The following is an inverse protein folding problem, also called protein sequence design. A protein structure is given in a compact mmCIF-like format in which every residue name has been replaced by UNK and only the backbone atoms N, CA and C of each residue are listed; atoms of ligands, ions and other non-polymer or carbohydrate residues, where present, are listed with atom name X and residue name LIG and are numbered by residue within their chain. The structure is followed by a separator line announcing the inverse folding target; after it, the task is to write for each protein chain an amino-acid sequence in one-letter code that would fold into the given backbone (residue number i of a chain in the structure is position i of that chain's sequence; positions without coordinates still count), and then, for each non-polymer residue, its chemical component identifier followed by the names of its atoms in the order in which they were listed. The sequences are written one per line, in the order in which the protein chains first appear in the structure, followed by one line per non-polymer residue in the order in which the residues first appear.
data_IF_576015211943
#
_entry.id   IF_576015211943
#
_cell.length_a   1.000
_cell.length_b   1.000
_cell.length_c   1.000
_cell.angle_alpha   90.00
_cell.angle_beta   90.00
_cell.angle_gamma   90.00
#
_symmetry.space_group_name_H-M   'P 1'
#
loop_
_entity.id
_entity.type
_entity.pdbx_description
1 polymer ?
#
# COMPACT_ATOMS: atom_id res chain seq x y z
N UNK A 1 -18.62 8.28 -7.82
CA UNK A 1 -18.46 9.63 -6.56
C UNK A 1 -17.36 10.35 -7.38
N UNK A 2 -17.76 11.58 -7.35
CA UNK A 2 -17.50 12.70 -7.78
C UNK A 2 -15.87 12.71 -7.50
N UNK A 3 -15.30 12.20 -6.00
CA UNK A 3 -14.10 12.35 -5.30
C UNK A 3 -13.12 11.11 -5.34
N UNK A 4 -13.79 10.06 -5.60
CA UNK A 4 -13.12 8.89 -5.74
C UNK A 4 -11.48 8.79 -5.82
N UNK A 5 -11.57 9.39 -6.81
CA UNK A 5 -9.87 9.63 -7.81
C UNK A 5 -8.98 10.45 -7.09
N UNK A 6 -9.33 11.16 -6.13
CA UNK A 6 -8.66 12.40 -5.33
C UNK A 6 -8.36 11.63 -4.22
N UNK A 7 -9.28 10.67 -3.44
CA UNK A 7 -9.34 9.86 -2.58
C UNK A 7 -8.03 9.02 -2.16
N UNK A 8 -8.63 8.70 -3.57
CA UNK A 8 -7.38 7.16 -4.72
C UNK A 8 -6.12 7.58 -4.35
N UNK A 9 -6.14 8.97 -5.13
CA UNK A 9 -4.23 9.49 -4.92
C UNK A 9 -4.19 9.83 -3.22
N UNK A 10 -4.50 10.15 -2.71
CA UNK A 10 -4.32 10.79 -1.23
C UNK A 10 -3.77 9.36 -0.11
N UNK A 11 -4.49 8.13 -0.50
CA UNK A 11 -4.11 7.08 0.07
C UNK A 11 -3.07 6.09 -0.63
N UNK A 12 -2.47 6.64 -2.09
CA UNK A 12 -1.41 6.05 -2.67
C UNK A 12 -0.45 6.57 -2.17
N UNK A 13 -0.34 7.79 -1.74
CA UNK A 13 0.75 8.75 -0.83
C UNK A 13 1.09 8.61 0.56
N UNK A 14 -0.16 8.11 0.85
CA UNK A 14 -0.38 7.75 2.08
C UNK A 14 0.47 6.17 2.46
N UNK A 15 0.22 5.44 1.74
CA UNK A 15 1.29 4.10 1.84
C UNK A 15 2.49 4.46 1.13
N UNK A 16 2.68 4.93 0.11
CA UNK A 16 4.21 5.34 0.43
C UNK A 16 4.82 5.90 1.01
N UNK A 17 4.41 7.20 1.91
CA UNK A 17 4.71 7.55 3.19
C UNK A 17 4.98 6.17 4.45
N UNK A 18 4.01 5.75 4.69
CA UNK A 18 4.01 4.32 5.37
C UNK A 18 5.33 3.36 5.30
N UNK A 19 5.23 3.67 4.20
CA UNK A 19 6.57 2.32 3.43
C UNK A 19 8.09 2.43 3.88
N UNK A 20 8.08 3.69 4.23
CA UNK A 20 9.30 4.24 4.59
C UNK A 20 9.45 4.19 5.95
N UNK A 21 7.88 3.91 6.94
CA UNK A 21 7.92 4.24 7.97
C UNK A 21 8.41 3.06 9.25
N UNK A 22 8.67 3.20 10.25
CA UNK A 22 8.95 1.75 10.85
C UNK A 22 7.68 1.57 11.36
N UNK A 23 8.02 -0.04 10.83
CA UNK A 23 6.29 -1.17 10.73
C UNK A 23 6.06 -1.67 12.69
N UNK A 24 7.55 -2.37 12.88
CA UNK A 24 7.98 -3.37 13.72
C UNK A 24 9.20 -2.97 14.77
N UNK A 25 8.80 -3.05 15.76
CA UNK A 25 9.90 -2.84 17.07
C UNK A 25 9.66 -4.28 17.91
N UNK A 26 11.15 -4.43 18.04
CA UNK A 26 11.44 -5.95 18.97
C UNK A 26 11.89 -5.43 19.84
N UNK A 27 11.47 -5.86 20.79
CA UNK A 27 11.35 -4.80 22.28
C UNK A 27 12.86 -5.68 23.63
N UNK A 28 13.39 -6.78 22.53
CA UNK A 28 14.19 -7.09 23.37
C UNK A 28 15.64 -6.66 23.36
N UNK A 29 15.62 -6.06 21.43
CA UNK A 29 17.20 -5.70 20.32
C UNK A 29 16.91 -4.09 20.71
N UNK A 30 15.56 -3.99 20.48
CA UNK A 30 15.87 -2.32 20.26
C UNK A 30 15.60 -2.30 18.89
N UNK A 31 15.46 -3.10 18.11
CA UNK A 31 15.32 -3.32 16.57
C UNK A 31 14.38 -2.64 16.19
N UNK A 32 14.24 -1.25 15.21
CA UNK A 32 13.11 -1.27 14.54
C UNK A 32 13.12 -1.50 13.25
N UNK A 33 12.14 -1.94 12.87
CA UNK A 33 11.95 -3.02 11.23
C UNK A 33 11.16 -2.30 10.42
N UNK A 34 11.65 -1.46 9.37
CA UNK A 34 10.96 -0.17 8.82
C UNK A 34 10.71 -1.20 7.58
N UNK A 35 9.47 -0.73 6.79
CA UNK A 35 9.54 -1.00 5.34
C UNK A 35 10.52 -1.03 4.24
N UNK A 36 11.52 -0.11 4.23
CA UNK A 36 13.00 -0.05 3.92
C UNK A 36 13.98 -0.30 4.45
N UNK A 37 14.13 -0.49 5.62
CA UNK A 37 15.47 -0.62 6.95
C UNK A 37 15.18 -2.10 7.38
N UNK A 38 15.70 -2.77 6.89
CA UNK A 38 15.86 -3.84 7.75
C UNK A 38 16.87 -4.13 8.26
N UNK A 39 17.14 -3.40 9.20
CA UNK A 39 18.70 -3.27 10.55
C UNK A 39 18.76 -4.46 11.27
N UNK A 40 19.77 -5.31 10.73
CA UNK A 40 20.37 -6.82 11.51
C UNK A 40 19.15 -7.77 11.17
N UNK A 41 18.28 -7.76 10.35
CA UNK A 41 17.22 -9.15 10.15
C UNK A 41 17.13 -9.34 8.56
N UNK A 42 18.19 -10.25 7.97
CA UNK A 42 18.87 -10.57 6.75
C UNK A 42 17.69 -11.24 6.09
N UNK A 43 16.84 -12.21 6.67
CA UNK A 43 15.58 -12.67 6.13
C UNK A 43 14.22 -12.12 5.62
N UNK A 44 14.00 -10.74 5.89
CA UNK A 44 12.91 -10.20 5.59
C UNK A 44 13.01 -8.73 4.56
N UNK A 45 14.47 -8.78 4.01
CA UNK A 45 14.29 -8.22 2.64
C UNK A 45 14.07 -6.63 3.13
N UNK A 46 13.46 -6.21 1.68
CA UNK A 46 12.78 -5.18 1.76
C UNK A 46 11.30 -4.58 1.24
N UNK A 47 10.65 -5.08 2.47
CA UNK A 47 9.25 -5.72 2.11
C UNK A 47 8.21 -4.41 1.65
N UNK A 48 8.22 -3.22 2.35
CA UNK A 48 8.35 -1.75 1.37
C UNK A 48 8.11 -1.45 0.28
N UNK A 49 9.35 -2.12 -0.90
CA UNK A 49 9.69 -1.87 -1.70
C UNK A 49 8.64 -1.79 -2.77
N UNK A 50 7.70 -3.13 -2.72
CA UNK A 50 6.51 -3.06 -3.27
C UNK A 50 6.09 -2.47 -3.42
N UNK A 51 5.41 -2.09 -2.23
CA UNK A 51 4.03 -1.27 -1.80
C UNK A 51 4.00 -0.01 -2.33
N UNK A 52 5.67 0.67 -2.69
CA UNK A 52 6.16 1.91 -3.46
C UNK A 52 5.88 1.39 -4.68
N UNK A 53 6.43 0.16 -5.26
CA UNK A 53 5.93 0.34 -6.94
C UNK A 53 4.61 -0.13 -7.18
N UNK A 54 3.88 -0.49 -6.46
CA UNK A 54 2.28 -0.74 -6.87
C UNK A 54 1.83 0.35 -6.75
N UNK A 55 1.83 1.10 -5.23
CA UNK A 55 1.26 2.29 -5.22
C UNK A 55 1.44 3.73 -6.48
N UNK A 56 3.04 3.84 -6.76
CA UNK A 56 3.19 4.39 -7.80
C UNK A 56 2.64 4.35 -9.32
N UNK A 57 2.65 3.30 -9.79
CA UNK A 57 1.89 2.85 -10.64
C UNK A 57 0.23 2.49 -10.52
N UNK A 58 -0.06 2.47 -9.51
CA UNK A 58 -1.81 2.85 -9.15
C UNK A 58 -1.80 4.30 -9.03
N UNK A 59 -1.22 5.35 -9.01
CA UNK A 59 -1.20 6.56 -8.45
C UNK A 59 -1.02 6.90 -10.01
N UNK A 60 -0.46 6.67 -10.81
CA UNK A 60 -0.17 6.63 -12.55
C UNK A 60 -1.79 6.55 -12.75
N UNK A 61 -2.18 5.46 -12.81
CA UNK A 61 -3.16 4.89 -13.38
C UNK A 61 -4.52 5.99 -12.88
N UNK A 62 -4.63 6.26 -11.91
CA UNK A 62 -5.81 7.43 -11.20
C UNK A 62 -5.69 8.73 -11.94
N UNK A 63 -4.50 8.76 -12.49
CA UNK A 63 -4.58 10.11 -13.09
C UNK A 63 -4.86 10.13 -14.45
N UNK A 64 -4.89 9.14 -15.41
CA UNK A 64 -5.02 8.78 -16.90
C UNK A 64 -7.02 8.61 -16.69
N UNK A 65 -7.59 9.57 -17.48
CA UNK A 65 -9.05 9.15 -17.40
C UNK A 65 -9.40 7.93 -18.63
N UNK A 66 -8.67 6.88 -18.25
CA UNK A 66 -8.14 5.66 -19.77
C UNK A 66 -9.16 4.67 -18.87
N UNK A 67 -10.19 3.72 -19.51
CA UNK A 67 -11.12 2.86 -19.08
C UNK A 67 -10.12 1.45 -18.99
N UNK A 68 -9.63 0.72 -20.00
CA UNK A 68 -8.68 0.23 -19.17
C UNK A 68 -7.24 0.61 -18.10
N UNK A 69 -6.80 1.92 -18.06
CA UNK A 69 -6.26 2.07 -16.67
C UNK A 69 -7.03 1.83 -15.69
N UNK A 70 -8.35 2.09 -15.14
CA UNK A 70 -9.48 1.27 -14.43
C UNK A 70 -9.35 0.21 -13.87
N UNK A 71 -9.02 -0.25 -14.96
CA UNK A 71 -9.15 -1.87 -14.93
C UNK A 71 -7.86 -2.65 -14.39
N UNK A 72 -6.90 -2.00 -14.50
CA UNK A 72 -5.29 -2.31 -14.51
C UNK A 72 -5.27 -1.92 -13.12
N UNK A 73 -5.63 -0.79 -12.70
CA UNK A 73 -5.59 -0.21 -11.30
C UNK A 73 -6.48 -1.39 -9.92
N UNK A 74 -7.14 -1.61 -10.85
CA UNK A 74 -7.68 -3.15 -9.87
C UNK A 74 -7.12 -3.86 -9.52
N UNK A 75 -6.09 -4.28 -10.50
CA UNK A 75 -5.50 -5.41 -10.08
C UNK A 75 -4.22 -5.06 -9.07
N UNK A 76 -3.66 -4.04 -9.80
CA UNK A 76 -2.41 -2.98 -8.73
C UNK A 76 -2.74 -3.09 -7.09
N UNK A 77 -4.38 -2.36 -7.18
CA UNK A 77 -4.75 -2.22 -5.63
C UNK A 77 -5.03 -3.51 -4.86
N UNK A 78 -5.53 -4.63 -5.13
CA UNK A 78 -5.93 -6.01 -5.20
C UNK A 78 -4.68 -6.97 -4.67
N UNK A 79 -3.55 -6.48 -5.57
CA UNK A 79 -1.98 -7.03 -4.99
C UNK A 79 -1.40 -6.31 -3.77
N UNK A 80 -2.21 -5.22 -3.79
CA UNK A 80 -1.40 -3.96 -2.82
C UNK A 80 -1.65 -4.51 -1.15
N UNK A 81 -3.01 -4.64 -1.61
CA UNK A 81 -3.69 -5.56 -0.34
C UNK A 81 -3.29 -6.73 -0.19
N UNK A 82 -3.27 -7.76 -0.77
CA UNK A 82 -2.75 -9.42 -0.53
C UNK A 82 -1.34 -9.31 -0.23
N UNK A 83 -0.11 -8.22 -0.58
CA UNK A 83 0.83 -7.69 -0.25
C UNK A 83 1.18 -7.23 1.04
N UNK A 84 -0.06 -6.28 1.42
CA UNK A 84 0.23 -5.63 2.93
C UNK A 84 -0.47 -6.88 4.15
N UNK A 85 -1.50 -8.17 4.02
CA UNK A 85 -2.17 -8.78 4.56
C UNK A 85 -0.78 -9.83 4.60
N UNK A 86 -0.16 -10.32 3.87
CA UNK A 86 1.21 -10.97 3.92
C UNK A 86 2.05 -10.94 4.74
N UNK A 87 2.67 -8.85 4.14
CA UNK A 87 3.61 -8.46 5.35
C UNK A 87 3.27 -8.55 6.96
N UNK A 88 1.57 -7.93 6.75
CA UNK A 88 1.23 -8.63 8.27
C UNK A 88 1.40 -9.42 8.92
N UNK A 89 1.52 -10.60 8.40
CA UNK A 89 1.32 -11.95 9.06
C UNK A 89 2.52 -12.21 9.01
N UNK A 90 3.22 -12.16 8.21
CA UNK A 90 4.82 -12.72 8.21
C UNK A 90 5.78 -12.04 9.18
N UNK A 91 5.26 -11.09 8.98
CA UNK A 91 6.31 -9.88 9.98
C UNK A 91 5.92 -9.55 11.44
N UNK A 92 4.95 -9.60 11.60
CA UNK A 92 3.88 -9.87 12.55
C UNK A 92 3.49 -11.01 13.59
N UNK A 93 4.49 -11.93 13.11
CA UNK A 93 4.34 -13.18 13.88
C UNK A 93 5.62 -13.31 14.62
N UNK A 94 5.34 -14.10 16.28
CA UNK A 94 6.51 -14.03 16.71
C UNK A 94 7.11 -15.36 16.42
N UNK A 95 8.77 -14.85 16.58
CA UNK A 95 9.80 -16.36 16.19
C UNK A 95 10.73 -16.27 17.03
N UNK A 96 11.04 -17.26 17.45
CA UNK A 96 12.17 -17.39 18.17
C UNK A 96 11.61 -16.90 19.83
N UNK A 97 10.56 -17.19 20.23
CA UNK A 97 10.18 -16.71 21.33
C UNK A 97 9.85 -15.36 21.69
N UNK A 98 10.19 -14.77 21.05
CA UNK A 98 9.94 -12.99 20.93
C UNK A 98 8.93 -12.31 20.34
N UNK A 99 8.12 -11.48 20.60
CA UNK A 99 7.28 -11.06 19.79
C UNK A 99 7.17 -10.21 19.43
N UNK A 100 7.08 -9.19 18.16
CA UNK A 100 7.09 -8.03 17.60
C UNK A 100 5.92 -7.35 18.33
N UNK A 101 6.10 -5.80 18.48
CA UNK A 101 5.39 -4.73 19.04
C UNK A 101 4.85 -4.03 17.87
N UNK A 102 3.91 -4.33 17.16
CA UNK A 102 3.19 -3.51 15.71
C UNK A 102 2.64 -1.63 15.61
N UNK A 103 3.77 -1.33 15.26
CA UNK A 103 3.75 0.69 15.56
C UNK A 103 2.09 0.50 14.68
N UNK A 104 1.42 1.58 14.74
CA UNK A 104 0.39 2.22 13.99
C UNK A 104 0.45 2.38 13.02
N UNK A 105 2.10 3.03 12.38
CA UNK A 105 2.06 2.90 10.48
C UNK A 105 1.67 1.84 9.90
N UNK A 106 1.72 0.45 10.57
CA UNK A 106 1.32 -1.24 10.27
C UNK A 106 0.19 -1.15 9.95
N UNK A 107 -0.89 -0.53 11.12
CA UNK A 107 -2.22 -0.94 11.15
C UNK A 107 -2.44 0.38 9.90
N UNK A 108 -2.14 1.23 9.31
CA UNK A 108 -2.46 2.39 8.81
C UNK A 108 -1.80 1.74 7.43
N UNK A 109 -0.97 1.22 7.15
CA UNK A 109 -0.83 0.59 5.70
C UNK A 109 -1.38 -0.36 5.35
N UNK A 110 -2.16 -0.77 6.19
CA UNK A 110 -2.78 -2.24 5.68
C UNK A 110 -4.47 -1.62 6.15
N UNK A 111 -4.74 -0.43 5.94
CA UNK A 111 -6.05 -0.51 6.44
C UNK A 111 -6.10 1.11 5.35
N UNK A 112 -5.03 1.47 4.86
CA UNK A 112 -4.96 2.42 3.71
C UNK A 112 -5.18 1.78 2.50
N UNK A 113 -4.36 0.48 2.30
CA UNK A 113 -4.31 -0.86 1.23
C UNK A 113 -5.75 -0.99 0.94
N UNK A 114 -6.53 -1.14 2.31
CA UNK A 114 -8.36 -1.59 1.70
C UNK A 114 -9.15 -0.69 1.24
N UNK A 115 -8.89 1.07 1.79
CA UNK A 115 -9.54 1.72 1.58
C UNK A 115 -8.94 2.43 -0.08
N UNK A 116 -7.92 2.31 -0.39
CA UNK A 116 -7.45 2.06 -1.93
C UNK A 116 -8.43 1.25 -2.52
N UNK A 117 -8.07 0.13 -2.64
CA UNK A 117 -9.07 -0.82 -3.22
C UNK A 117 -10.61 -0.15 -3.28
N UNK A 118 -11.26 -0.13 -1.98
CA UNK A 118 -12.57 0.49 -2.28
C UNK A 118 -12.78 1.57 -3.53
N UNK A 119 -11.99 2.60 -3.16
CA UNK A 119 -11.75 3.50 -4.09
C UNK A 119 -11.29 3.41 -5.30
N UNK A 120 -10.89 2.10 -5.77
CA UNK A 120 -10.81 2.14 -7.23
C UNK A 120 -11.65 1.36 -7.84
N UNK A 121 -12.63 0.65 -6.80
CA UNK A 121 -13.75 -0.32 -7.15
C UNK A 121 -15.20 1.12 -7.24
N UNK A 122 -15.16 2.04 -6.33
CA UNK A 122 -16.68 3.34 -6.97
C UNK A 122 -15.69 4.19 -7.41
N UNK A 123 -14.66 4.37 -8.51
CA UNK A 123 -14.19 5.24 -9.38
C UNK A 123 -14.70 5.14 -10.87
N UNK A 124 -15.82 5.82 -11.16
CA UNK A 124 -16.48 5.69 -12.11
C UNK A 124 -15.99 6.18 -13.16
N UNK A 125 -15.10 5.83 -13.87
CA UNK A 125 -14.49 6.70 -15.06
C UNK A 125 -15.42 7.57 -16.27
N UNK A 126 -16.08 8.51 -16.25
CA UNK A 126 -16.45 8.92 -17.70
C UNK A 126 -15.85 9.27 -18.44
N UNK A 127 -15.87 8.85 -19.79
CA UNK A 127 -15.46 8.72 -20.39
C UNK A 127 -15.77 10.09 -21.20
N UNK A 128 -14.82 11.26 -21.54
CA UNK A 128 -15.50 12.39 -22.19
C UNK A 128 -15.68 11.96 -23.13
N UNK A 129 -16.67 12.22 -24.26
CA UNK A 129 -17.00 11.64 -25.58
C UNK A 129 -16.25 13.45 -25.89
N UNK A 130 -15.16 13.01 -26.76
CA UNK A 130 -15.00 13.72 -27.70
C UNK A 130 -15.62 14.18 -28.45
N UNK A 131 -16.13 15.60 -28.34
CA UNK A 131 -17.27 16.21 -29.43
C UNK A 131 -16.34 16.37 -30.78
N UNK A 132 -16.93 15.71 -31.51
CA UNK A 132 -15.95 16.16 -32.88
C UNK A 132 -16.63 16.62 -33.69
N UNK A 133 -16.35 17.92 -33.67
CA UNK A 133 -16.32 19.23 -34.87
C UNK A 133 -16.20 19.07 -36.08
#
# INVERSE_FOLDING_TARGET
MKYSRWIGVLFCIVIIVCSYMTWIVVPSIQLEIGGMTSNGTHNYGRPGLLHIILSGLALVMFLLPLVWAQRLNLAFAALNIAWALRNYIVVGRCAGGECPEKTIWFYLLLLSSLVMLLMVLFSDVKISEKKNN
#
